data_IF_778561616685
#
_entry.id   IF_778561616685
#
_cell.length_a   1.000
_cell.length_b   1.000
_cell.length_c   1.000
_cell.angle_alpha   90.00
_cell.angle_beta   90.00
_cell.angle_gamma   90.00
#
_symmetry.space_group_name_H-M   'P 1'
#
loop_
_entity.id
_entity.type
_entity.pdbx_description
1 polymer ?
#
# COMPACT_ATOMS: atom_id res chain seq x y z
N UNK A 1 41.44 -4.98 19.19
CA UNK A 1 40.17 -5.10 19.97
C UNK A 1 39.39 -3.79 18.89
N UNK A 2 38.17 -4.51 18.27
CA UNK A 2 37.37 -3.20 17.64
C UNK A 2 36.19 -3.04 18.59
N UNK A 3 36.23 -1.65 19.23
CA UNK A 3 35.00 -1.69 20.21
C UNK A 3 33.69 -0.87 18.94
N UNK A 4 32.93 -1.59 18.92
CA UNK A 4 31.81 -1.66 18.23
C UNK A 4 31.02 -0.34 19.37
N UNK A 5 31.31 0.27 19.26
CA UNK A 5 30.77 1.44 20.01
C UNK A 5 29.58 2.50 19.11
N UNK A 6 28.44 1.44 18.44
CA UNK A 6 27.66 2.23 18.17
C UNK A 6 26.61 0.89 17.64
N UNK A 7 25.00 1.12 18.33
CA UNK A 7 24.28 0.23 18.54
C UNK A 7 23.64 -0.03 16.89
N UNK A 8 23.69 -1.16 15.99
CA UNK A 8 23.29 -2.14 15.19
C UNK A 8 22.07 -2.24 14.71
N UNK A 9 21.15 -1.15 14.14
CA UNK A 9 19.48 -0.88 14.69
C UNK A 9 19.33 -1.89 12.71
N UNK A 10 18.22 -2.71 12.82
CA UNK A 10 17.56 -3.23 12.16
C UNK A 10 17.59 -2.57 10.58
N UNK A 11 17.43 -1.44 10.91
CA UNK A 11 17.69 -0.69 9.06
C UNK A 11 17.60 0.72 9.46
N UNK A 12 18.45 1.33 9.05
CA UNK A 12 18.69 2.45 8.54
C UNK A 12 18.72 3.18 6.95
N UNK A 13 18.06 4.39 7.14
CA UNK A 13 17.64 5.12 5.44
C UNK A 13 19.32 5.36 4.75
N UNK A 14 19.36 5.13 3.37
CA UNK A 14 20.54 5.97 2.89
C UNK A 14 20.08 7.05 2.17
N UNK A 15 21.05 8.48 2.31
CA UNK A 15 19.94 9.58 2.54
C UNK A 15 21.55 10.14 1.34
N UNK A 16 22.16 10.30 0.31
CA UNK A 16 22.80 10.89 -0.12
C UNK A 16 22.81 12.24 -0.46
N UNK A 17 24.06 12.56 -0.90
CA UNK A 17 24.49 14.38 -1.16
C UNK A 17 23.60 15.31 -2.60
N UNK A 18 22.84 14.28 -3.13
CA UNK A 18 21.96 14.53 -4.59
C UNK A 18 20.50 14.65 -3.58
N UNK A 19 20.00 14.01 -2.92
CA UNK A 19 19.13 14.32 -1.74
C UNK A 19 18.77 15.26 -0.64
N UNK A 20 19.85 15.90 -0.42
CA UNK A 20 20.12 17.12 0.84
C UNK A 20 19.97 18.43 -0.39
N UNK A 21 20.58 17.81 -1.13
CA UNK A 21 20.54 19.04 -2.50
C UNK A 21 19.17 19.68 -2.95
N UNK A 22 18.81 18.55 -3.49
CA UNK A 22 17.18 18.50 -3.88
C UNK A 22 16.30 19.25 -2.46
N UNK A 23 16.72 18.98 -1.22
CA UNK A 23 15.54 19.64 -0.36
C UNK A 23 16.03 20.74 -0.39
N UNK A 24 17.64 21.23 -0.16
CA UNK A 24 17.81 22.77 -0.18
C UNK A 24 17.43 23.58 -1.08
N UNK A 25 17.31 22.96 -2.57
CA UNK A 25 16.42 23.18 -3.44
C UNK A 25 15.40 24.27 -3.58
N UNK A 26 14.50 23.14 -2.78
CA UNK A 26 12.84 23.65 -2.54
C UNK A 26 12.97 24.36 -1.65
N UNK A 27 13.84 24.57 -0.57
CA UNK A 27 13.88 25.49 0.54
C UNK A 27 14.16 26.82 0.17
N UNK A 28 14.63 26.63 -0.65
CA UNK A 28 15.12 28.30 -1.35
C UNK A 28 13.80 28.60 -2.80
N UNK A 29 13.28 27.41 -2.62
CA UNK A 29 12.16 27.79 -3.70
C UNK A 29 10.98 28.58 -3.49
N UNK A 30 9.90 29.12 -4.24
CA UNK A 30 9.03 29.91 -3.46
C UNK A 30 7.45 28.73 -3.13
N UNK A 31 8.32 27.35 -3.70
CA UNK A 31 7.16 26.26 -2.96
C UNK A 31 7.88 25.19 -2.11
N UNK A 32 7.11 25.69 -0.81
CA UNK A 32 7.79 24.74 0.22
C UNK A 32 6.42 23.57 0.60
N UNK A 33 5.34 23.85 0.72
CA UNK A 33 4.43 22.30 0.07
C UNK A 33 3.70 22.07 -1.00
N UNK A 34 2.50 22.49 -1.51
CA UNK A 34 2.25 22.33 -2.64
C UNK A 34 3.03 22.94 -3.62
N UNK A 35 3.31 22.26 -4.56
CA UNK A 35 3.74 22.71 -5.62
C UNK A 35 4.49 22.15 -7.00
N UNK A 36 5.60 22.44 -7.92
CA UNK A 36 5.53 21.53 -9.33
C UNK A 36 6.45 20.40 -8.80
N UNK A 37 7.24 20.12 -7.85
CA UNK A 37 7.98 18.89 -7.03
C UNK A 37 6.99 17.97 -6.80
N UNK A 38 5.63 17.87 -6.51
CA UNK A 38 4.58 17.21 -6.70
C UNK A 38 4.42 16.25 -7.65
N UNK A 39 3.91 17.27 -9.07
CA UNK A 39 3.90 16.55 -10.58
C UNK A 39 5.15 16.19 -10.87
N UNK A 40 6.21 16.76 -10.63
CA UNK A 40 7.39 15.95 -11.24
C UNK A 40 7.46 14.45 -10.19
N UNK A 41 7.41 14.23 -9.20
CA UNK A 41 7.71 12.93 -8.49
C UNK A 41 6.69 11.90 -9.11
N UNK A 42 5.50 12.43 -9.34
CA UNK A 42 4.27 11.72 -9.87
C UNK A 42 4.79 11.23 -11.14
N UNK A 43 5.11 12.01 -12.26
CA UNK A 43 5.40 11.82 -13.56
C UNK A 43 6.74 10.99 -13.47
N UNK A 44 7.30 10.95 -12.66
CA UNK A 44 8.89 10.10 -12.18
C UNK A 44 8.26 8.46 -11.72
N UNK A 45 7.25 8.76 -10.63
CA UNK A 45 6.63 7.37 -10.35
C UNK A 45 6.04 6.34 -11.32
N UNK A 46 4.61 6.80 -11.70
CA UNK A 46 4.45 6.61 -13.19
C UNK A 46 4.91 5.65 -14.37
N UNK A 47 5.88 6.76 -14.59
CA UNK A 47 7.06 5.94 -15.20
C UNK A 47 7.74 4.94 -14.81
N UNK A 48 8.44 4.90 -14.00
CA UNK A 48 8.77 3.75 -13.04
C UNK A 48 8.14 2.80 -13.34
N UNK A 49 6.94 2.87 -12.08
CA UNK A 49 6.01 1.28 -12.42
C UNK A 49 5.18 1.15 -13.48
N UNK A 50 5.27 1.93 -14.72
CA UNK A 50 4.74 1.65 -15.88
C UNK A 50 3.28 1.76 -15.79
N UNK A 51 2.51 2.53 -14.65
CA UNK A 51 0.90 2.99 -13.89
C UNK A 51 0.47 4.06 -15.56
N UNK A 52 -0.48 4.38 -15.48
CA UNK A 52 -0.84 5.00 -16.51
C UNK A 52 -0.93 6.44 -15.71
N UNK A 53 -1.36 6.37 -14.60
CA UNK A 53 -1.44 7.49 -13.49
C UNK A 53 -0.75 7.63 -12.30
N UNK A 54 -0.28 8.66 -11.56
CA UNK A 54 0.00 8.27 -9.83
C UNK A 54 -0.16 9.48 -9.58
N UNK A 55 -1.10 9.31 -8.27
CA UNK A 55 -1.20 10.33 -7.06
C UNK A 55 -0.28 9.91 -5.77
N UNK A 56 0.16 11.29 -5.17
CA UNK A 56 0.97 10.65 -4.11
C UNK A 56 0.43 11.88 -2.66
N UNK A 57 0.36 11.06 -1.59
CA UNK A 57 0.23 11.07 -0.46
C UNK A 57 1.04 11.38 0.85
N UNK A 58 0.81 12.01 1.97
CA UNK A 58 1.49 12.15 2.98
C UNK A 58 1.96 10.71 3.32
N UNK A 59 1.40 9.32 3.47
CA UNK A 59 2.01 8.14 3.91
C UNK A 59 1.05 7.32 2.82
N UNK A 60 1.42 6.00 3.41
CA UNK A 60 0.93 4.95 2.35
C UNK A 60 -0.46 4.74 3.18
N UNK A 61 -0.57 4.75 4.60
CA UNK A 61 -2.34 4.94 4.91
C UNK A 61 -2.82 5.98 4.50
N UNK A 62 -2.57 6.93 4.11
CA UNK A 62 -3.51 7.82 3.31
C UNK A 62 -3.71 7.39 2.37
N UNK A 63 -2.37 6.87 1.20
CA UNK A 63 -2.97 6.90 -0.32
C UNK A 63 -3.52 5.11 0.11
N UNK A 64 -4.00 4.48 0.96
CA UNK A 64 -4.58 2.89 0.74
C UNK A 64 -6.19 3.98 1.59
N UNK A 65 -6.42 4.36 2.73
CA UNK A 65 -7.59 5.31 3.09
C UNK A 65 -8.37 5.80 1.38
N UNK A 66 -7.42 6.79 0.73
CA UNK A 66 -7.83 7.34 -0.22
C UNK A 66 -8.23 6.37 -1.55
N UNK A 67 -7.70 4.89 -1.43
CA UNK A 67 -7.90 4.31 -2.64
C UNK A 67 -9.05 3.24 -1.84
N UNK A 68 -8.86 2.86 -0.88
CA UNK A 68 -10.34 2.62 -0.48
C UNK A 68 -11.85 3.27 -0.82
N UNK A 69 -11.80 4.57 -0.34
CA UNK A 69 -12.60 5.89 -0.48
C UNK A 69 -13.08 5.83 -2.14
N UNK A 70 -11.86 6.03 -2.81
CA UNK A 70 -12.67 5.80 -4.57
C UNK A 70 -12.83 5.23 -4.84
N UNK A 71 -12.46 3.71 -4.43
CA UNK A 71 -13.08 2.31 -4.33
C UNK A 71 -14.72 2.02 -3.89
N UNK A 72 -15.18 2.94 -3.47
CA UNK A 72 -16.94 3.09 -3.10
C UNK A 72 -16.77 2.28 -1.65
N UNK A 73 -15.85 1.98 -0.96
CA UNK A 73 -15.83 1.48 0.05
C UNK A 73 -16.64 2.30 1.42
N UNK A 74 -17.68 1.63 2.26
CA UNK A 74 -18.21 2.78 3.02
C UNK A 74 -18.74 1.44 3.75
N UNK A 75 -19.79 2.44 4.93
CA UNK A 75 -20.27 1.86 5.81
C UNK A 75 -21.42 0.50 5.17
N UNK A 76 -20.88 -0.26 6.67
CA UNK A 76 -21.98 -1.89 6.57
C UNK A 76 -21.03 -2.79 5.22
N UNK A 77 -20.16 -2.34 4.07
CA UNK A 77 -19.25 -3.29 3.33
C UNK A 77 -18.27 -4.12 4.10
N UNK A 78 -18.06 -5.09 3.27
CA UNK A 78 -16.77 -6.03 4.06
C UNK A 78 -15.96 -5.63 2.83
N UNK A 79 -14.32 -5.85 3.39
CA UNK A 79 -13.14 -5.90 2.84
C UNK A 79 -12.79 -7.11 3.00
N UNK A 80 -11.75 -7.98 1.72
CA UNK A 80 -11.18 -8.93 1.74
C UNK A 80 -9.25 -8.72 2.38
N UNK A 81 -8.71 -9.02 3.33
CA UNK A 81 -7.46 -8.71 3.40
C UNK A 81 -6.78 -9.54 4.33
N UNK A 82 -5.62 -9.46 5.05
CA UNK A 82 -4.65 -10.51 5.69
C UNK A 82 -4.62 -9.62 6.92
N UNK A 83 -4.34 -10.77 8.18
CA UNK A 83 -4.30 -10.47 9.46
C UNK A 83 -2.35 -10.11 9.82
N UNK A 84 -1.82 -10.65 9.39
CA UNK A 84 -0.49 -10.02 8.95
C UNK A 84 -0.20 -9.11 8.05
N UNK A 85 -0.41 -8.01 8.23
CA UNK A 85 0.11 -6.60 7.97
C UNK A 85 0.00 -5.65 9.02
N UNK A 86 0.73 -4.33 8.46
CA UNK A 86 0.40 -3.42 9.50
C UNK A 86 -0.76 -2.98 9.70
N UNK A 87 -1.02 -2.87 10.89
CA UNK A 87 -3.12 -2.03 11.34
C UNK A 87 -3.30 -0.92 10.08
N UNK A 88 -2.59 -0.24 9.20
CA UNK A 88 -3.02 0.26 8.88
C UNK A 88 -3.80 0.22 7.06
N UNK A 89 -3.61 -1.53 6.82
CA UNK A 89 -4.13 -2.10 5.82
C UNK A 89 -6.19 -2.11 6.17
N UNK A 90 -5.94 -2.54 7.47
CA UNK A 90 -7.45 -2.87 8.19
C UNK A 90 -7.79 -1.09 8.91
N UNK A 91 -7.51 -0.20 9.16
CA UNK A 91 -7.55 1.01 10.02
C UNK A 91 -8.29 1.69 8.78
N UNK A 92 -7.71 1.78 7.41
CA UNK A 92 -7.89 2.74 6.20
C UNK A 92 -9.81 2.01 6.00
N UNK A 93 -10.00 1.18 6.12
CA UNK A 93 -11.49 0.62 5.48
C UNK A 93 -12.15 1.09 6.70
N UNK A 94 -11.89 0.94 8.38
CA UNK A 94 -12.27 0.93 9.16
C UNK A 94 -12.65 2.68 9.41
N UNK A 95 -12.08 3.65 8.73
CA UNK A 95 -12.05 4.96 8.96
C UNK A 95 -13.76 5.16 7.68
N UNK A 96 -13.72 4.38 6.94
CA UNK A 96 -14.98 4.17 6.24
C UNK A 96 -16.34 3.70 6.54
N UNK A 97 -16.26 3.17 7.75
CA UNK A 97 -17.31 2.35 8.77
C UNK A 97 -17.49 0.66 7.39
N UNK A 98 -16.40 0.47 7.04
CA UNK A 98 -16.51 -1.14 6.65
C UNK A 98 -15.74 -1.86 7.44
N UNK A 99 -16.27 -3.30 6.94
CA UNK A 99 -15.48 -4.49 7.93
C UNK A 99 -14.31 -5.00 7.44
N UNK A 100 -13.40 -5.67 7.47
CA UNK A 100 -12.17 -6.19 7.33
C UNK A 100 -12.44 -7.72 7.76
N UNK A 101 -12.27 -8.20 6.59
CA UNK A 101 -12.62 -10.31 6.41
C UNK A 101 -11.32 -10.54 6.48
N UNK A 102 -10.90 -11.43 7.21
CA UNK A 102 -9.51 -11.64 7.38
C UNK A 102 -9.42 -13.44 6.36
N UNK A 103 -8.43 -13.14 6.05
CA UNK A 103 -7.71 -14.70 5.37
C UNK A 103 -6.80 -14.91 5.80
N UNK A 104 -6.48 -15.94 5.75
CA UNK A 104 -4.97 -16.57 6.47
C UNK A 104 -3.94 -16.40 4.91
N UNK A 105 -2.48 -16.82 5.49
CA UNK A 105 -1.53 -16.65 4.55
C UNK A 105 -1.10 -18.09 4.15
N UNK A 106 -0.11 -17.46 3.42
CA UNK A 106 0.43 -19.33 3.13
C UNK A 106 1.72 -18.76 3.82
N UNK A 107 2.17 -20.29 4.25
CA UNK A 107 3.29 -20.63 5.40
C UNK A 107 4.83 -20.01 5.03
N UNK A 108 4.79 -20.22 3.17
CA UNK A 108 5.97 -19.90 2.97
C UNK A 108 6.49 -18.47 2.49
N UNK A 109 5.56 -17.69 1.74
CA UNK A 109 5.43 -16.21 1.47
C UNK A 109 4.93 -15.08 2.48
N UNK A 110 4.16 -15.94 3.30
CA UNK A 110 3.78 -14.59 4.54
C UNK A 110 2.47 -14.26 3.93
N UNK A 111 2.32 -14.46 2.47
CA UNK A 111 1.07 -13.24 1.76
C UNK A 111 0.31 -14.46 1.98
N UNK A 112 -1.29 -13.40 2.12
CA UNK A 112 -2.77 -13.97 1.68
C UNK A 112 -2.66 -15.07 0.95
N UNK A 113 -3.41 -16.52 1.21
CA UNK A 113 -3.17 -17.57 0.72
C UNK A 113 -4.53 -17.44 -0.25
N UNK A 114 -4.10 -17.05 -1.75
CA UNK A 114 -5.71 -17.19 -2.83
C UNK A 114 -6.86 -18.35 -2.69
N UNK A 115 -6.49 -19.49 -1.99
CA UNK A 115 -7.45 -20.67 -2.39
C UNK A 115 -8.44 -19.98 -0.90
N UNK A 116 -8.24 -19.29 0.09
CA UNK A 116 -8.65 -19.21 1.17
C UNK A 116 -9.80 -17.82 0.98
N UNK A 117 -9.67 -17.48 0.01
CA UNK A 117 -10.57 -15.74 -0.77
C UNK A 117 -11.63 -16.38 -0.82
N UNK A 118 -12.26 -17.26 -1.84
CA UNK A 118 -13.31 -17.14 -2.15
C UNK A 118 -14.43 -17.46 -1.30
N UNK A 119 -14.20 -18.41 -0.40
CA UNK A 119 -14.82 -18.88 1.03
C UNK A 119 -15.31 -17.78 1.84
N UNK A 120 -14.50 -16.54 1.48
CA UNK A 120 -14.78 -15.63 2.77
C UNK A 120 -15.65 -14.52 2.07
N UNK A 121 -15.74 -14.89 0.71
CA UNK A 121 -16.63 -13.68 -0.19
C UNK A 121 -18.07 -13.66 0.07
N UNK A 122 -18.88 -13.07 0.73
CA UNK A 122 -20.15 -12.26 0.44
C UNK A 122 -20.91 -11.56 0.25
N UNK A 123 -22.16 -10.77 0.09
CA UNK A 123 -22.75 -9.69 -1.00
C UNK A 123 -22.42 -8.58 -0.18
N UNK A 124 -21.58 -8.23 0.40
CA UNK A 124 -21.21 -7.18 1.13
C UNK A 124 -19.68 -7.13 1.03
N UNK A 125 -19.31 -7.74 -0.14
CA UNK A 125 -17.75 -7.72 -0.45
C UNK A 125 -17.59 -6.91 -1.19
N UNK A 126 -16.84 -5.47 -1.31
CA UNK A 126 -16.49 -4.74 -2.16
C UNK A 126 -15.18 -4.49 -2.49
N UNK A 127 -14.24 -5.03 -2.31
CA UNK A 127 -12.90 -5.29 -2.90
C UNK A 127 -11.61 -6.38 -2.02
N UNK A 128 -10.65 -6.44 -2.51
CA UNK A 128 -9.78 -7.61 -2.09
C UNK A 128 -8.66 -6.81 -1.99
N UNK A 129 -7.91 -6.77 -0.58
CA UNK A 129 -6.94 -5.71 -0.70
C UNK A 129 -5.94 -6.67 -0.32
N UNK A 130 -5.13 -7.00 -0.39
CA UNK A 130 -3.44 -7.63 -0.46
C UNK A 130 -2.29 -6.91 0.13
N UNK A 131 -1.20 -7.44 0.69
CA UNK A 131 -0.12 -7.23 0.96
C UNK A 131 0.87 -7.59 0.38
N UNK A 132 2.12 -7.05 -0.24
CA UNK A 132 2.79 -7.61 -0.83
C UNK A 132 4.07 -7.94 0.70
N UNK A 133 4.10 -9.18 1.00
CA UNK A 133 4.37 -9.16 2.58
C UNK A 133 6.20 -9.40 2.36
N UNK A 134 7.06 -8.48 3.14
CA UNK A 134 8.32 -8.35 3.08
C UNK A 134 8.63 -7.78 1.52
N UNK A 135 7.88 -7.04 0.83
CA UNK A 135 8.15 -7.31 -0.33
C UNK A 135 7.94 -8.36 -1.64
N UNK A 136 7.24 -9.56 -0.81
CA UNK A 136 7.37 -10.60 -1.76
C UNK A 136 5.26 -10.47 -2.59
N UNK A 137 5.89 -10.02 -3.58
CA UNK A 137 4.61 -9.87 -4.57
C UNK A 137 3.65 -11.38 -4.33
N UNK A 138 2.33 -10.92 -4.09
CA UNK A 138 1.35 -11.98 -3.88
C UNK A 138 1.17 -12.39 -5.70
N UNK A 139 0.40 -13.31 -5.75
CA UNK A 139 -0.03 -14.25 -7.21
C UNK A 139 -0.93 -13.14 -7.53
N UNK A 140 -0.45 -12.18 -8.13
CA UNK A 140 -1.88 -10.72 -8.51
C UNK A 140 -2.35 -11.48 -9.65
N UNK A 141 -2.29 -12.57 -10.38
CA UNK A 141 -2.97 -13.03 -11.50
C UNK A 141 -3.77 -13.63 -11.05
N UNK A 142 -4.06 -15.19 -9.79
CA UNK A 142 -4.98 -15.15 -9.66
C UNK A 142 -5.52 -14.32 -8.50
N UNK A 143 -5.07 -13.51 -7.85
CA UNK A 143 -6.33 -12.70 -7.02
C UNK A 143 -6.76 -11.88 -7.89
N UNK A 144 -6.14 -11.11 -9.14
CA UNK A 144 -6.85 -10.58 -10.20
C UNK A 144 -8.51 -11.44 -11.01
N UNK A 145 -8.22 -12.40 -11.25
CA UNK A 145 -9.38 -13.29 -11.41
C UNK A 145 -10.32 -13.55 -11.02
N UNK A 146 -9.89 -13.71 -9.55
CA UNK A 146 -10.82 -13.89 -8.44
C UNK A 146 -11.44 -12.75 -8.18
N UNK A 147 -10.99 -11.33 -8.03
CA UNK A 147 -11.91 -10.36 -8.29
C UNK A 147 -12.57 -9.88 -9.26
N UNK A 148 -12.21 -9.81 -10.53
CA UNK A 148 -12.82 -10.06 -11.71
C UNK A 148 -14.22 -10.93 -11.93
N UNK A 149 -13.97 -11.68 -11.46
CA UNK A 149 -14.74 -12.81 -11.64
C UNK A 149 -16.15 -13.24 -10.62
N UNK A 150 -16.28 -11.85 -9.60
CA UNK A 150 -16.96 -11.62 -8.33
C UNK A 150 -17.50 -9.91 -8.78
N UNK A 151 -16.79 -9.46 -8.95
CA UNK A 151 -17.15 -7.84 -9.27
C UNK A 151 -17.17 -6.98 -8.57
N UNK A 152 -15.76 -7.79 -8.02
CA UNK A 152 -14.33 -6.97 -6.61
C UNK A 152 -13.51 -6.42 -7.45
N UNK A 153 -13.19 -4.97 -6.49
CA UNK A 153 -12.08 -3.97 -7.38
C UNK A 153 -10.61 -4.52 -6.34
N UNK A 154 -9.88 -4.65 -6.97
CA UNK A 154 -8.61 -5.34 -6.81
C UNK A 154 -7.44 -4.13 -6.02
N UNK A 155 -7.21 -3.99 -4.96
CA UNK A 155 -6.33 -2.95 -4.51
C UNK A 155 -4.64 -3.88 -3.72
N UNK A 156 -3.65 -3.19 -4.24
CA UNK A 156 -2.33 -4.08 -3.70
C UNK A 156 -1.61 -3.10 -2.65
N UNK A 157 -1.80 -3.25 -1.40
CA UNK A 157 -0.64 -3.00 -0.60
C UNK A 157 0.69 -3.24 -0.70
N UNK A 158 1.46 -2.55 -1.46
CA UNK A 158 3.10 -3.05 -1.59
C UNK A 158 3.64 -1.46 -1.26
N UNK A 159 3.67 -1.92 0.38
CA UNK A 159 4.71 -0.62 1.10
C UNK A 159 5.80 -1.06 1.53
#
# INVERSE_FOLDING_TARGET
MWKLNRSLPYSRQLIEEDDINEVVKVLKSDFITQGPMIEKFERALSKFVGAKYCVVFSSGTAALHAAYFAAGLSHGDEFITTPNTFAATSNAGLYLGAKPIFVDIESDTGNIDPNLIEQKITSKTKLISTVDYSGHPVDINVIRDIARDHDLIFIEDAA
#
